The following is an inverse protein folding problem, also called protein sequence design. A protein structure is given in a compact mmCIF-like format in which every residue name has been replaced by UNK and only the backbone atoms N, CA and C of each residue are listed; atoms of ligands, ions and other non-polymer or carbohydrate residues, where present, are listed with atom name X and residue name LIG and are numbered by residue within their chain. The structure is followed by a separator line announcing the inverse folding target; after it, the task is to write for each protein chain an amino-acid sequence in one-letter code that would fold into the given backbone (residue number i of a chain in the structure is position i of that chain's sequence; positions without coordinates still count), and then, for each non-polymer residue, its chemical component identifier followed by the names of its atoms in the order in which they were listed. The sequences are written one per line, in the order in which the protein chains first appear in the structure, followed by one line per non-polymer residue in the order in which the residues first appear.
data_IF_185379438806
#
_entry.id   IF_185379438806
#
_cell.length_a   1.000
_cell.length_b   1.000
_cell.length_c   1.000
_cell.angle_alpha   90.00
_cell.angle_beta   90.00
_cell.angle_gamma   90.00
#
_symmetry.space_group_name_H-M   'P 1'
#
loop_
_entity.id
_entity.type
_entity.pdbx_description
1 polymer ?
#
# COMPACT_ATOMS: atom_id res chain seq x y z
N UNK A 1 11.91 19.34 13.52
CA UNK A 1 11.51 18.70 12.18
C UNK A 1 10.18 18.21 12.26
N UNK A 2 8.93 18.36 11.52
CA UNK A 2 7.62 17.94 11.13
C UNK A 2 7.86 16.15 11.15
N UNK A 3 6.86 15.75 11.38
CA UNK A 3 7.12 14.38 11.56
C UNK A 3 6.43 14.06 10.16
N UNK A 4 6.37 13.28 9.64
CA UNK A 4 5.69 12.92 8.02
C UNK A 4 5.05 12.47 8.35
N UNK A 5 3.95 12.68 7.33
CA UNK A 5 2.46 12.18 7.48
C UNK A 5 2.91 10.57 7.40
N UNK A 6 1.64 9.67 7.69
CA UNK A 6 1.58 8.41 7.37
C UNK A 6 0.49 8.00 6.84
N UNK A 7 0.46 7.30 5.66
CA UNK A 7 -0.59 7.50 4.86
C UNK A 7 -0.57 5.93 4.62
N UNK A 8 -1.77 5.10 4.13
CA UNK A 8 -1.86 3.97 3.03
C UNK A 8 -2.44 4.01 2.27
N UNK A 9 -1.90 3.31 0.91
CA UNK A 9 -2.38 3.38 -0.01
C UNK A 9 -2.92 1.70 -0.33
N UNK A 10 -4.31 1.10 -1.10
CA UNK A 10 -4.88 0.09 -1.43
C UNK A 10 -6.12 0.64 -2.06
N UNK A 11 -6.06 -0.50 -3.01
CA UNK A 11 -7.22 -0.79 -3.69
C UNK A 11 -8.08 -2.22 -2.91
N UNK A 12 -9.41 -1.84 -3.20
CA UNK A 12 -9.99 -2.59 -2.29
C UNK A 12 -12.07 -2.74 -3.24
N UNK A 13 -12.65 -3.57 -3.25
CA UNK A 13 -13.91 -3.45 -3.73
C UNK A 13 -14.55 -3.35 -2.87
N UNK A 14 -15.83 -3.00 -2.69
CA UNK A 14 -17.05 -2.50 -1.76
C UNK A 14 -17.45 -3.10 -0.15
N UNK A 15 -16.87 -4.78 0.03
CA UNK A 15 -16.70 -5.27 0.80
C UNK A 15 -15.42 -5.05 1.44
N UNK A 16 -14.72 -4.63 1.06
CA UNK A 16 -12.78 -4.25 1.70
C UNK A 16 -11.95 -5.52 1.11
N UNK A 17 -12.39 -6.09 0.01
CA UNK A 17 -11.48 -7.21 -0.57
C UNK A 17 -10.32 -6.85 -1.28
N UNK A 18 -9.04 -7.05 -0.74
CA UNK A 18 -8.19 -6.74 -1.60
C UNK A 18 -7.32 -7.45 -2.35
N UNK A 19 -7.66 -9.25 -2.04
CA UNK A 19 -7.14 -10.22 -2.61
C UNK A 19 -7.68 -11.34 -2.45
N UNK A 20 -7.02 -12.01 -3.57
CA UNK A 20 -7.71 -13.70 -3.48
C UNK A 20 -6.47 -14.58 -3.32
N UNK A 21 -6.24 -15.81 -3.14
CA UNK A 21 -5.04 -16.66 -3.53
C UNK A 21 -3.30 -15.75 -3.43
N UNK A 22 -3.72 -14.23 -2.46
CA UNK A 22 -2.25 -13.93 -3.04
C UNK A 22 -2.02 -12.85 -3.92
N UNK A 23 -2.97 -12.59 -5.22
CA UNK A 23 -3.17 -12.08 -6.23
C UNK A 23 -4.62 -10.97 -6.04
N UNK A 24 -3.97 -9.62 -6.61
CA UNK A 24 -5.44 -8.49 -6.85
C UNK A 24 -6.26 -9.18 -7.98
N UNK A 25 -7.95 -9.27 -7.23
CA UNK A 25 -8.88 -9.87 -8.04
C UNK A 25 -9.11 -8.93 -9.80
N UNK A 26 -8.14 -8.12 -9.41
CA UNK A 26 -8.60 -6.90 -10.89
C UNK A 26 -7.17 -6.24 -11.23
N UNK A 27 -7.44 -5.95 -12.96
CA UNK A 27 -6.08 -5.21 -13.41
C UNK A 27 -6.22 -3.90 -13.73
N UNK A 28 -6.01 -3.02 -12.99
CA UNK A 28 -6.45 -1.53 -13.22
C UNK A 28 -4.85 -0.48 -13.37
N UNK A 29 -4.78 -0.43 -14.79
CA UNK A 29 -3.57 0.20 -15.23
C UNK A 29 -3.99 1.51 -14.75
N UNK A 30 -4.40 2.53 -14.10
CA UNK A 30 -4.91 3.76 -13.48
C UNK A 30 -4.32 3.95 -12.07
N UNK A 31 -5.24 2.69 -11.41
CA UNK A 31 -4.72 2.26 -10.29
C UNK A 31 -3.37 1.95 -9.44
N UNK A 32 -2.61 1.36 -10.55
CA UNK A 32 -0.97 0.79 -10.19
C UNK A 32 -0.09 2.39 -10.89
N UNK A 33 -0.70 3.31 -11.94
CA UNK A 33 -0.19 4.71 -12.23
C UNK A 33 -0.04 5.41 -10.86
N UNK A 34 -1.12 5.26 -10.33
CA UNK A 34 -1.88 6.28 -8.93
C UNK A 34 -0.69 5.77 -7.90
N UNK A 35 -0.63 4.56 -7.92
CA UNK A 35 0.50 4.12 -6.74
C UNK A 35 1.65 4.65 -7.21
N UNK A 36 2.33 4.12 -8.24
CA UNK A 36 3.34 4.64 -8.83
C UNK A 36 3.92 5.84 -8.26
N UNK A 37 3.11 7.07 -8.63
CA UNK A 37 2.80 8.53 -8.82
C UNK A 37 3.50 9.07 -7.58
N UNK A 38 2.37 8.30 -6.31
CA UNK A 38 1.97 8.79 -4.76
C UNK A 38 3.24 8.18 -4.32
N UNK A 39 3.84 7.37 -4.59
CA UNK A 39 5.30 6.50 -3.83
C UNK A 39 6.24 6.58 -4.31
N UNK A 40 6.48 7.70 -5.49
CA UNK A 40 7.81 7.64 -6.27
C UNK A 40 8.75 8.76 -5.37
N UNK A 41 10.00 8.17 -5.08
CA UNK A 41 11.00 8.77 -4.47
C UNK A 41 10.31 9.13 -2.81
N UNK A 42 9.13 8.16 -2.33
CA UNK A 42 9.24 8.50 -0.75
C UNK A 42 9.37 6.75 -0.31
N UNK A 43 9.25 6.67 1.08
CA UNK A 43 9.28 5.54 1.60
C UNK A 43 8.17 4.78 1.88
N UNK A 44 8.29 3.40 1.45
CA UNK A 44 7.21 2.62 0.97
C UNK A 44 7.47 1.12 2.32
N UNK A 45 6.37 1.47 3.32
CA UNK A 45 6.14 -0.11 4.44
C UNK A 45 5.71 -1.54 3.55
N UNK A 46 5.79 -2.50 3.47
CA UNK A 46 5.02 -3.82 3.45
C UNK A 46 5.58 -4.72 3.57
N UNK A 47 4.51 -5.77 3.89
CA UNK A 47 5.33 -7.18 4.51
C UNK A 47 6.12 -7.89 3.23
N UNK A 48 6.78 -8.98 3.55
CA UNK A 48 7.73 -9.52 2.67
C UNK A 48 6.95 -10.26 0.98
N UNK A 49 5.99 -10.88 1.32
CA UNK A 49 5.17 -11.54 0.71
C UNK A 49 4.36 -10.52 -0.65
N UNK A 50 3.74 -8.81 -0.08
CA UNK A 50 3.92 -7.92 -0.75
C UNK A 50 4.70 -7.49 -1.81
N UNK A 51 6.15 -7.59 -0.75
CA UNK A 51 7.61 -6.85 -1.67
C UNK A 51 7.71 -8.02 -2.69
N UNK A 52 7.45 -9.20 -2.16
CA UNK A 52 7.66 -10.20 -3.32
C UNK A 52 7.36 -10.15 -4.73
N UNK A 53 5.64 -9.87 -4.60
CA UNK A 53 4.55 -10.04 -5.40
C UNK A 53 5.09 -8.98 -6.24
N UNK A 54 5.37 -7.83 -5.58
CA UNK A 54 6.19 -6.49 -6.53
C UNK A 54 7.07 -6.32 -7.01
N UNK A 55 8.42 -7.66 -6.53
CA UNK A 55 9.23 -7.45 -7.67
C UNK A 55 9.21 -8.27 -8.79
N UNK A 56 8.72 -9.63 -8.36
CA UNK A 56 7.87 -10.27 -9.62
C UNK A 56 6.87 -9.48 -10.58
N UNK A 57 6.18 -8.36 -10.02
CA UNK A 57 5.86 -7.67 -11.03
C UNK A 57 6.58 -7.29 -12.44
N UNK A 58 7.67 -6.19 -12.01
CA UNK A 58 8.68 -5.81 -12.28
C UNK A 58 9.78 -6.30 -13.03
N UNK A 59 9.95 -7.27 -12.65
CA UNK A 59 10.80 -8.59 -13.23
C UNK A 59 9.84 -9.02 -14.53
N UNK A 60 8.82 -9.81 -14.20
CA UNK A 60 7.35 -9.72 -15.58
C UNK A 60 7.59 -8.97 -16.80
N UNK A 61 7.19 -7.68 -15.80
CA UNK A 61 7.45 -6.07 -17.44
C UNK A 61 8.47 -5.86 -17.71
N UNK A 62 9.47 -6.82 -17.49
CA UNK A 62 10.96 -5.89 -18.07
C UNK A 62 11.42 -4.65 -17.25
N UNK A 63 10.50 -4.01 -16.69
CA UNK A 63 10.54 -2.29 -16.40
C UNK A 63 11.32 -2.26 -15.02
N UNK A 64 12.02 -1.29 -14.60
CA UNK A 64 12.98 -1.33 -13.66
C UNK A 64 12.07 -0.57 -12.35
N UNK A 65 12.02 -1.49 -11.41
CA UNK A 65 11.72 -0.91 -10.30
C UNK A 65 11.66 0.34 -9.84
N UNK A 66 10.59 1.21 -9.79
CA UNK A 66 10.75 2.72 -9.67
C UNK A 66 11.75 3.31 -8.36
N UNK A 67 12.32 4.15 -8.76
CA UNK A 67 13.08 4.43 -7.43
C UNK A 67 12.19 5.12 -6.16
N UNK A 68 12.40 4.31 -4.69
CA UNK A 68 11.53 4.47 -3.82
C UNK A 68 12.79 4.02 -2.43
N UNK A 69 12.52 4.41 -1.18
CA UNK A 69 12.50 3.43 -0.09
C UNK A 69 11.65 2.22 -0.12
N UNK A 70 12.32 1.21 0.47
CA UNK A 70 11.33 0.29 0.66
C UNK A 70 11.41 -0.71 2.43
N UNK A 71 10.24 -0.53 3.21
CA UNK A 71 10.86 -1.12 4.33
C UNK A 71 9.82 -2.68 4.18
N UNK A 72 10.70 -4.12 4.06
CA UNK A 72 10.11 -5.00 4.48
C UNK A 72 9.67 -5.55 5.73
N UNK A 73 8.80 -6.18 6.03
CA UNK A 73 8.53 -6.22 7.42
C UNK A 73 8.37 -8.35 7.25
N UNK A 74 9.07 -8.70 7.98
CA UNK A 74 9.24 -10.25 8.32
C UNK A 74 9.84 -10.58 9.54
N UNK A 75 9.50 -11.85 9.79
CA UNK A 75 9.84 -12.61 11.02
C UNK A 75 10.74 -13.30 10.35
N UNK A 76 11.11 -13.94 9.25
CA UNK A 76 12.16 -13.93 9.09
C UNK A 76 13.45 -13.24 8.60
N UNK A 77 14.51 -14.26 10.06
CA UNK A 77 15.95 -13.35 10.31
C UNK A 77 17.25 -13.38 9.37
N UNK A 78 16.55 -14.41 8.02
CA UNK A 78 17.58 -14.75 7.25
C UNK A 78 17.71 -13.88 6.09
N UNK A 79 16.35 -13.00 6.22
CA UNK A 79 15.83 -12.49 4.55
C UNK A 79 16.49 -11.61 4.68
N UNK A 80 17.23 -11.32 2.91
CA UNK A 80 17.41 -10.38 2.31
C UNK A 80 16.84 -9.62 1.21
N UNK A 81 16.65 -8.63 1.33
CA UNK A 81 16.48 -7.95 -0.02
C UNK A 81 17.06 -8.03 -0.82
N UNK A 82 16.44 -8.30 -2.54
CA UNK A 82 17.95 -7.94 -3.85
C UNK A 82 17.77 -6.74 -4.28
N UNK A 83 16.92 -5.49 -3.29
CA UNK A 83 17.32 -3.81 -3.55
C UNK A 83 18.31 -3.29 -2.97
N UNK A 84 19.15 -2.53 -3.10
CA UNK A 84 19.96 -1.55 -2.35
C UNK A 84 19.13 -0.56 -1.35
N UNK A 85 18.33 -0.23 -2.06
CA UNK A 85 17.32 0.67 -0.91
C UNK A 85 16.39 0.07 -0.56
N UNK A 86 16.85 -0.93 0.38
CA UNK A 86 15.78 -1.29 1.09
C UNK A 86 16.17 -1.83 2.43
N UNK A 87 15.25 -1.69 3.71
CA UNK A 87 15.62 -2.47 5.13
C UNK A 87 14.37 -3.15 5.48
N UNK A 88 14.74 -4.21 6.24
CA UNK A 88 14.46 -5.51 6.33
C UNK A 88 14.38 -5.48 8.03
N UNK A 89 12.88 -5.06 8.48
CA UNK A 89 12.58 -5.24 9.90
C UNK A 89 10.97 -6.07 10.29
N UNK A 90 11.39 -6.52 11.72
CA UNK A 90 10.55 -7.80 12.35
C UNK A 90 9.23 -7.43 12.61
N UNK A 91 8.99 -5.72 12.45
CA UNK A 91 7.57 -5.33 13.49
C UNK A 91 7.11 -3.82 12.71
N UNK A 92 5.76 -3.79 12.53
CA UNK A 92 5.10 -2.73 11.99
C UNK A 92 6.05 -1.30 13.09
N UNK A 93 5.94 -1.15 14.20
CA UNK A 93 6.45 -0.18 14.98
C UNK A 93 7.92 -0.03 14.79
N UNK A 94 9.13 -1.03 14.55
CA UNK A 94 10.49 -0.81 13.91
C UNK A 94 10.19 -0.36 12.14
N UNK A 95 9.10 -1.00 11.62
CA UNK A 95 9.12 -0.32 10.24
C UNK A 95 9.03 1.72 10.63
N UNK A 96 8.09 1.76 10.80
CA UNK A 96 7.08 3.08 10.95
C UNK A 96 8.54 3.98 11.60
N UNK A 97 9.08 3.54 12.75
CA UNK A 97 10.42 4.15 13.63
C UNK A 97 11.43 4.66 12.53
N UNK A 98 11.81 3.46 11.77
CA UNK A 98 12.76 3.92 10.71
C UNK A 98 12.42 4.66 9.87
N UNK A 99 11.02 4.23 9.08
CA UNK A 99 10.48 5.38 8.07
C UNK A 99 10.46 6.91 8.83
N UNK A 100 10.06 7.19 9.51
CA UNK A 100 10.31 8.53 10.10
C UNK A 100 11.90 9.43 10.55
N UNK A 101 12.55 8.36 10.38
CA UNK A 101 14.10 8.85 10.40
C UNK A 101 14.79 9.02 8.99
N UNK A 102 14.24 8.46 7.94
CA UNK A 102 14.66 8.73 6.46
C UNK A 102 13.73 9.29 5.53
N UNK A 103 12.10 9.69 5.85
CA UNK A 103 11.30 10.30 5.20
C UNK A 103 10.88 11.43 6.24
N UNK A 104 10.59 12.59 5.20
CA UNK A 104 10.72 13.60 6.18
C UNK A 104 8.73 14.19 5.22
N UNK A 105 8.68 13.90 4.05
CA UNK A 105 7.10 14.11 3.74
C UNK A 105 6.41 13.70 3.97
N UNK A 106 6.44 11.92 3.45
CA UNK A 106 5.19 11.22 3.53
C UNK A 106 5.52 9.48 3.63
N UNK A 107 5.65 9.28 4.05
CA UNK A 107 5.72 7.38 4.31
C UNK A 107 4.14 6.80 3.91
N UNK A 108 4.67 5.71 3.33
CA UNK A 108 3.44 4.87 2.90
C UNK A 108 3.00 3.62 3.67
N UNK A 109 2.07 3.10 3.48
CA UNK A 109 1.69 1.71 3.86
C UNK A 109 1.13 1.00 2.91
N UNK A 110 1.59 -0.09 2.26
CA UNK A 110 1.19 -1.18 0.79
C UNK A 110 0.37 -2.00 0.99
N UNK A 111 0.19 -2.81 2.31
CA UNK A 111 -0.22 -4.00 2.71
C UNK A 111 0.94 -4.65 2.83
N UNK A 112 0.56 -6.59 3.00
CA UNK A 112 -0.47 -7.11 2.77
C UNK A 112 -1.42 -7.11 4.30
N UNK A 113 -2.53 -7.38 4.48
CA UNK A 113 -3.48 -7.36 5.16
C UNK A 113 -2.85 -7.36 6.52
N UNK A 114 -2.03 -8.14 7.10
CA UNK A 114 -1.25 -8.10 8.21
C UNK A 114 -0.63 -6.71 8.73
N UNK A 115 0.16 -6.23 7.66
CA UNK A 115 0.52 -4.55 7.68
C UNK A 115 -0.97 -3.64 8.07
N UNK A 116 -1.65 -3.76 6.90
CA UNK A 116 -2.68 -2.65 7.11
C UNK A 116 -3.54 -3.19 8.79
N UNK A 117 -3.63 -3.67 9.17
CA UNK A 117 -4.06 -4.20 10.37
C UNK A 117 -3.60 -3.44 11.28
N UNK A 118 -2.22 -3.99 11.75
CA UNK A 118 -1.01 -3.28 12.29
C UNK A 118 -1.21 -2.30 12.28
N UNK A 119 -0.75 -1.76 11.31
CA UNK A 119 -0.30 -0.21 10.68
C UNK A 119 -1.69 0.80 10.77
N UNK A 120 -2.39 0.60 10.97
CA UNK A 120 -4.05 1.41 10.37
C UNK A 120 -4.30 1.97 11.77
N UNK A 121 -3.83 2.17 13.05
CA UNK A 121 -3.74 2.96 14.32
C UNK A 121 -2.75 4.32 13.97
N UNK A 122 -1.63 4.13 12.99
CA UNK A 122 -0.50 4.62 12.52
C UNK A 122 -1.07 5.95 11.55
N UNK A 123 -1.52 5.75 10.34
CA UNK A 123 -2.23 6.08 9.70
C UNK A 123 -2.88 7.03 10.00
N UNK A 124 -2.85 8.52 9.41
CA UNK A 124 -3.02 9.98 9.61
C UNK A 124 -3.77 10.11 8.03
N UNK A 125 -3.59 9.17 7.05
CA UNK A 125 -4.26 9.94 5.50
C UNK A 125 -4.52 7.95 5.21
N UNK A 126 -6.25 7.98 4.20
CA UNK A 126 -5.61 6.96 3.31
C UNK A 126 -5.68 7.23 1.49
N UNK A 127 -5.21 6.62 1.05
CA UNK A 127 -5.73 6.84 -0.64
C UNK A 127 -6.08 5.39 -1.23
N UNK A 128 -7.52 5.13 -1.11
CA UNK A 128 -8.34 4.31 -1.52
C UNK A 128 -8.52 4.51 -3.20
N UNK A 129 -8.62 3.11 -3.62
CA UNK A 129 -9.24 2.97 -4.56
C UNK A 129 -10.17 1.98 -4.59
N UNK A 130 -11.52 2.33 -4.73
CA UNK A 130 -12.73 1.35 -3.93
C UNK A 130 -13.27 1.16 -5.99
N UNK A 131 -13.16 -0.18 -5.55
CA UNK A 131 -13.80 -0.97 -7.74
C UNK A 131 -14.78 -1.26 -7.12
N UNK A 132 -15.48 -0.77 -7.58
CA UNK A 132 -17.33 -1.30 -8.09
C UNK A 132 -17.50 -2.43 -8.51
N UNK A 133 -18.19 -3.58 -7.61
CA UNK A 133 -18.89 -4.63 -7.57
C UNK A 133 -18.46 -5.37 -6.26
N UNK A 134 -18.66 -6.86 -7.01
CA UNK A 134 -17.98 -8.03 -5.43
C UNK A 134 -17.24 -8.55 -6.37
N UNK A 135 -16.34 -8.96 -5.64
CA UNK A 135 -15.05 -9.82 -6.28
C UNK A 135 -14.88 -11.27 -5.46
N UNK A 136 -14.33 -12.05 -5.76
CA UNK A 136 -13.75 -13.76 -4.34
C UNK A 136 -12.76 -12.90 -4.04
N UNK A 137 -13.03 -12.93 -2.59
CA UNK A 137 -11.78 -12.45 -1.94
C UNK A 137 -11.53 -13.13 -0.38
N UNK A 138 -10.43 -13.08 -0.41
CA UNK A 138 -9.87 -14.00 1.00
C UNK A 138 -9.04 -13.37 1.83
N UNK A 139 -8.98 -11.73 1.78
CA UNK A 139 -7.90 -11.05 2.20
C UNK A 139 -9.05 -9.90 1.88
N UNK A 140 -9.08 -9.27 3.30
CA UNK A 140 -9.62 -8.21 3.58
C UNK A 140 -9.09 -6.37 4.39
N UNK A 141 -9.21 -5.40 3.42
CA UNK A 141 -8.92 -4.11 4.22
C UNK A 141 -9.41 -4.05 5.71
N UNK A 142 -8.41 -3.68 6.88
CA UNK A 142 -9.09 -3.65 7.85
C UNK A 142 -10.32 -2.28 8.29
N UNK A 143 -11.11 -2.58 9.00
CA UNK A 143 -12.31 -1.53 9.07
C UNK A 143 -11.56 -0.33 9.36
N UNK A 144 -12.33 0.84 8.66
CA UNK A 144 -11.86 2.00 8.82
C UNK A 144 -12.78 3.81 8.82
N UNK A 145 -14.21 3.17 8.95
CA UNK A 145 -14.72 4.57 8.12
C UNK A 145 -15.20 5.15 9.68
N UNK A 146 -14.97 4.47 10.90
CA UNK A 146 -15.12 5.31 12.06
C UNK A 146 -13.66 5.91 12.30
N UNK A 147 -12.42 5.45 12.20
CA UNK A 147 -11.14 6.57 11.82
C UNK A 147 -11.11 7.25 11.41
N UNK A 148 -11.39 7.10 9.82
CA UNK A 148 -11.24 8.23 8.80
C UNK A 148 -12.30 8.74 8.65
N UNK A 149 -12.53 10.17 9.32
CA UNK A 149 -14.04 10.49 8.93
C UNK A 149 -14.07 11.45 7.61
N UNK A 150 -12.88 13.02 7.48
CA UNK A 150 -13.08 13.42 6.61
C UNK A 150 -12.83 13.30 5.59
N UNK A 151 -13.57 12.99 4.46
CA UNK A 151 -13.26 12.83 2.90
C UNK A 151 -12.38 13.77 2.15
N UNK A 152 -11.64 14.08 1.55
CA UNK A 152 -10.94 15.35 1.19
C UNK A 152 -10.63 15.35 -0.44
N UNK A 153 -10.88 14.22 -0.89
CA UNK A 153 -11.13 14.13 -2.60
C UNK A 153 -11.94 12.90 -2.81
N UNK A 154 -12.84 12.91 -4.31
CA UNK A 154 -12.93 11.91 -4.67
C UNK A 154 -13.24 12.26 -5.87
N UNK A 155 -12.77 10.72 -7.04
CA UNK A 155 -12.83 11.23 -8.50
C UNK A 155 -13.32 9.96 -9.18
N UNK A 156 -14.36 9.92 -9.70
CA UNK A 156 -15.21 8.53 -10.49
C UNK A 156 -14.22 8.27 -11.99
N UNK A 157 -13.92 7.17 -11.48
CA UNK A 157 -13.31 6.38 -13.09
C UNK A 157 -13.76 5.57 -13.80
N UNK A 158 -13.02 5.25 -14.86
CA UNK A 158 -14.08 3.88 -15.34
C UNK A 158 -13.08 3.74 -16.42
N UNK A 159 -12.08 2.24 -16.22
CA UNK A 159 -11.01 1.72 -17.13
C UNK A 159 -11.35 0.53 -17.66
N UNK A 160 -11.06 0.31 -18.84
CA UNK A 160 -11.81 -0.78 -19.24
C UNK A 160 -12.96 -1.86 -19.01
N UNK A 161 -12.86 -2.62 -18.54
CA UNK A 161 -14.14 -3.43 -17.24
C UNK A 161 -14.53 -2.81 -16.16
N UNK A 162 -14.00 -2.05 -15.76
CA UNK A 162 -13.94 -1.73 -14.11
C UNK A 162 -14.57 -0.38 -14.32
N UNK A 163 -15.70 -0.12 -13.13
CA UNK A 163 -15.71 1.23 -12.61
C UNK A 163 -14.92 1.25 -10.92
N UNK A 164 -14.55 2.38 -10.86
CA UNK A 164 -13.87 2.58 -9.70
C UNK A 164 -13.48 4.17 -9.60
N UNK A 165 -13.48 4.25 -8.15
CA UNK A 165 -13.23 5.52 -7.22
C UNK A 165 -12.22 5.56 -6.70
N UNK A 166 -11.28 6.96 -6.79
CA UNK A 166 -9.93 7.40 -5.76
C UNK A 166 -10.64 8.50 -5.14
N UNK A 167 -10.70 8.13 -3.64
CA UNK A 167 -10.96 8.49 -2.49
C UNK A 167 -9.88 8.64 -1.69
N UNK A 168 -9.40 9.96 -0.93
CA UNK A 168 -8.88 10.07 -0.47
C UNK A 168 -9.47 10.64 1.38
N UNK A 169 -9.02 10.25 2.57
CA UNK A 169 -9.85 10.28 3.56
C UNK A 169 -8.92 10.42 4.33
N UNK A 170 -9.21 11.33 5.58
CA UNK A 170 -8.49 12.27 6.85
C UNK A 170 -9.06 11.66 7.75
N UNK A 171 -7.92 10.98 8.74
CA UNK A 171 -8.90 11.13 10.39
C UNK A 171 -9.55 12.12 10.97
#
# INVERSE_FOLDING_TARGET
MKKPTISMIVAMDENRGIGYQGKIPWHIKEDLLRFKHLTLGKTVIMGRKTFESVLGYYQKSGRPIPERNHIIITRDRNYQSPLENSFVVDSIEKAIRLAKRIEEKEVFISGGAQTFAQGIKYADKLYLTIVDGEFKTDTVFPEYKHIFKKKIFEEKKEAEDYRFRFVELMK
#
